data_IF_325482709129
#
_entry.id   IF_325482709129
#
_cell.length_a   1.000
_cell.length_b   1.000
_cell.length_c   1.000
_cell.angle_alpha   90.00
_cell.angle_beta   90.00
_cell.angle_gamma   90.00
#
_symmetry.space_group_name_H-M   'P 1'
#
loop_
_entity.id
_entity.type
_entity.pdbx_description
1 polymer ?
#
# COMPACT_ATOMS: atom_id res chain seq x y z
N UNK A 1 16.47 21.23 -45.26
CA UNK A 1 17.41 19.88 -45.44
C UNK A 1 17.53 19.15 -43.83
N UNK A 2 17.10 17.88 -43.87
CA UNK A 2 16.47 16.33 -44.97
C UNK A 2 15.10 16.13 -44.17
N UNK A 3 14.34 16.00 -44.81
CA UNK A 3 13.38 14.93 -44.45
C UNK A 3 13.56 13.05 -44.95
N UNK A 4 13.28 12.34 -44.10
CA UNK A 4 13.44 11.38 -44.55
C UNK A 4 11.48 10.24 -44.47
N UNK A 5 11.56 10.24 -45.67
CA UNK A 5 10.40 9.57 -45.72
C UNK A 5 10.90 8.01 -45.62
N UNK A 6 10.15 6.78 -45.57
CA UNK A 6 9.96 5.46 -45.56
C UNK A 6 8.17 5.47 -45.27
N UNK A 7 7.80 4.69 -46.85
CA UNK A 7 6.59 4.56 -47.03
C UNK A 7 7.12 2.89 -47.41
N UNK A 8 6.04 1.90 -47.21
CA UNK A 8 5.73 0.79 -48.00
C UNK A 8 5.46 -0.49 -47.86
N UNK A 9 4.34 -1.24 -47.92
CA UNK A 9 4.09 -2.03 -48.24
C UNK A 9 3.52 -3.29 -47.41
N UNK A 10 2.18 -4.05 -46.96
CA UNK A 10 1.91 -4.95 -46.41
C UNK A 10 2.25 -5.69 -47.11
N UNK A 11 2.17 -7.37 -47.13
CA UNK A 11 1.85 -8.50 -47.79
C UNK A 11 0.84 -9.78 -46.91
N UNK A 12 -0.67 -9.70 -47.59
CA UNK A 12 -1.71 -10.71 -47.62
C UNK A 12 -1.15 -12.13 -47.80
N UNK A 13 -1.16 -13.35 -46.93
CA UNK A 13 -0.96 -14.69 -47.74
C UNK A 13 -2.39 -15.33 -46.47
N UNK A 14 -2.89 -15.83 -47.51
CA UNK A 14 -4.21 -16.78 -47.49
C UNK A 14 -3.63 -17.68 -46.57
N UNK A 15 -4.15 -18.92 -45.50
CA UNK A 15 -3.85 -20.49 -45.23
C UNK A 15 -4.79 -20.67 -44.67
N UNK A 16 -5.20 -21.85 -45.59
CA UNK A 16 -6.67 -22.58 -45.38
C UNK A 16 -6.67 -23.84 -44.50
N UNK A 17 -8.21 -24.06 -44.49
CA UNK A 17 -8.49 -24.77 -43.17
C UNK A 17 -7.74 -26.38 -44.18
N UNK A 18 -7.70 -27.82 -43.33
CA UNK A 18 -7.45 -29.25 -42.79
C UNK A 18 -7.90 -29.49 -41.77
N UNK A 19 -9.10 -30.22 -42.09
CA UNK A 19 -9.39 -30.94 -40.84
C UNK A 19 -8.67 -32.32 -40.51
N UNK A 20 -8.58 -33.17 -39.46
CA UNK A 20 -8.95 -34.00 -38.95
C UNK A 20 -7.86 -35.86 -39.35
N UNK A 21 -7.84 -36.11 -38.19
CA UNK A 21 -7.14 -37.14 -37.87
C UNK A 21 -6.03 -37.45 -37.47
N UNK A 22 -4.85 -38.46 -36.25
CA UNK A 22 -6.17 -39.11 -35.13
C UNK A 22 -5.28 -40.21 -35.52
N UNK A 23 -4.19 -40.76 -34.30
CA UNK A 23 -3.74 -41.93 -33.59
C UNK A 23 -3.10 -42.01 -32.28
N UNK A 24 -3.07 -42.95 -31.40
CA UNK A 24 -2.46 -42.43 -30.16
C UNK A 24 -1.12 -42.83 -29.88
N UNK A 25 -0.64 -43.19 -28.57
CA UNK A 25 -0.34 -44.67 -28.37
C UNK A 25 -1.21 -45.21 -26.54
N UNK A 26 -0.96 -46.46 -26.75
CA UNK A 26 -1.22 -47.31 -26.32
C UNK A 26 -0.41 -47.32 -24.13
N UNK A 27 -1.14 -47.55 -23.76
CA UNK A 27 -1.19 -48.18 -22.15
C UNK A 27 0.12 -48.68 -21.56
N UNK A 28 0.19 -48.70 -20.33
CA UNK A 28 0.46 -49.40 -19.03
C UNK A 28 0.38 -48.78 -18.05
N UNK A 29 0.47 -49.43 -16.61
CA UNK A 29 -0.75 -49.00 -15.75
C UNK A 29 -0.53 -48.34 -14.76
N UNK A 30 -1.88 -48.61 -13.86
CA UNK A 30 -2.13 -47.68 -13.09
C UNK A 30 -1.60 -48.58 -11.81
N UNK A 31 -0.92 -48.25 -10.73
CA UNK A 31 -1.11 -48.69 -8.63
C UNK A 31 -1.91 -47.30 -8.08
N UNK A 32 -3.25 -48.11 -7.85
CA UNK A 32 -3.74 -46.88 -6.28
C UNK A 32 -3.37 -47.21 -5.37
N UNK A 33 -3.21 -46.35 -4.08
CA UNK A 33 -3.45 -45.97 -2.73
C UNK A 33 -4.44 -45.04 -2.64
N UNK A 34 -5.81 -45.75 -2.25
CA UNK A 34 -6.47 -45.14 -1.08
C UNK A 34 -6.85 -43.99 -0.55
N UNK A 35 -7.34 -43.05 -0.78
CA UNK A 35 -7.28 -42.38 0.81
C UNK A 35 -9.18 -42.10 0.60
N UNK A 36 -10.03 -41.65 2.08
CA UNK A 36 -10.97 -42.11 2.05
C UNK A 36 -12.45 -41.39 1.43
N UNK A 37 -13.23 -41.95 1.13
CA UNK A 37 -14.46 -40.70 0.50
C UNK A 37 -14.88 -39.66 1.05
N UNK A 38 -15.11 -38.65 0.22
CA UNK A 38 -15.67 -37.43 1.18
C UNK A 38 -17.49 -37.64 0.60
N UNK A 39 -18.19 -37.39 1.37
CA UNK A 39 -19.64 -37.67 1.70
C UNK A 39 -19.70 -36.01 1.08
N UNK A 40 -20.97 -36.46 -0.08
CA UNK A 40 -21.24 -35.57 -1.12
C UNK A 40 -22.29 -35.02 -0.19
N UNK A 41 -23.02 -34.82 1.00
CA UNK A 41 -24.01 -34.37 1.53
C UNK A 41 -24.18 -33.28 2.46
N UNK A 42 -22.67 -32.92 3.07
CA UNK A 42 -22.29 -31.92 3.85
C UNK A 42 -22.80 -30.67 4.06
N UNK A 43 -23.64 -29.90 4.38
CA UNK A 43 -24.05 -28.51 4.65
C UNK A 43 -23.36 -27.79 4.91
N UNK A 44 -23.27 -26.62 4.72
CA UNK A 44 -22.33 -25.90 4.84
C UNK A 44 -22.42 -25.01 6.34
N UNK A 45 -21.12 -25.23 7.21
CA UNK A 45 -21.02 -24.27 8.43
C UNK A 45 -21.06 -23.15 8.09
N UNK A 46 -22.24 -22.09 8.48
CA UNK A 46 -22.09 -20.89 8.86
C UNK A 46 -22.42 -20.98 10.14
N UNK A 47 -21.69 -20.22 11.09
CA UNK A 47 -22.61 -19.45 11.87
C UNK A 47 -21.86 -18.22 12.13
N UNK A 48 -23.02 -17.03 12.36
CA UNK A 48 -23.42 -15.95 12.41
C UNK A 48 -23.09 -16.14 13.85
N UNK A 49 -21.64 -15.42 14.25
CA UNK A 49 -21.90 -14.96 15.66
C UNK A 49 -22.33 -13.53 15.89
N UNK A 50 -23.84 -13.74 16.64
CA UNK A 50 -24.77 -12.48 16.87
C UNK A 50 -23.96 -12.38 18.51
N UNK A 51 -23.70 -11.05 18.70
CA UNK A 51 -23.23 -10.56 20.12
C UNK A 51 -24.32 -10.13 20.65
N UNK A 52 -25.42 -10.81 21.24
CA UNK A 52 -26.26 -10.73 22.18
C UNK A 52 -26.05 -9.55 23.43
N UNK A 53 -26.63 -9.09 24.14
CA UNK A 53 -26.59 -7.68 25.12
C UNK A 53 -26.37 -9.02 26.19
N UNK A 54 -25.52 -8.81 27.29
CA UNK A 54 -25.47 -8.88 28.34
C UNK A 54 -25.94 -7.75 29.61
N UNK A 55 -27.67 -7.89 30.24
CA UNK A 55 -27.44 -7.50 31.07
C UNK A 55 -27.79 -7.63 31.90
N UNK A 56 -27.21 -6.79 32.99
CA UNK A 56 -26.56 -7.50 34.67
C UNK A 56 -27.74 -7.35 35.57
N UNK A 57 -28.00 -8.67 35.97
CA UNK A 57 -29.72 -8.97 36.82
C UNK A 57 -28.47 -8.67 38.51
N UNK A 58 -29.56 -8.06 38.81
CA UNK A 58 -29.60 -7.23 40.35
C UNK A 58 -30.04 -8.35 41.33
N UNK A 59 -28.82 -8.88 42.35
CA UNK A 59 -29.57 -9.74 43.21
C UNK A 59 -28.53 -9.47 44.67
N UNK A 60 -29.78 -8.85 45.27
CA UNK A 60 -29.67 -8.21 46.68
C UNK A 60 -29.00 -9.21 47.35
N UNK A 61 -27.98 -9.21 48.76
CA UNK A 61 -28.01 -10.15 49.41
C UNK A 61 -28.67 -9.56 51.13
N UNK A 62 -28.72 -10.83 51.55
CA UNK A 62 -29.47 -10.85 53.02
C UNK A 62 -28.38 -10.27 53.91
N UNK A 63 -28.93 -9.31 54.90
CA UNK A 63 -28.28 -8.53 56.60
C UNK A 63 -26.88 -9.21 57.14
N UNK A 64 -25.94 -8.10 57.47
CA UNK A 64 -25.38 -8.61 58.69
C UNK A 64 -24.78 -6.80 59.11
N UNK A 65 -25.08 -6.66 60.51
CA UNK A 65 -24.47 -5.30 60.77
C UNK A 65 -23.36 -5.08 61.31
N UNK A 66 -22.37 -4.09 60.92
CA UNK A 66 -21.42 -3.50 61.66
C UNK A 66 -21.60 -2.16 61.48
N UNK A 67 -21.04 -1.47 62.21
CA UNK A 67 -21.29 0.44 62.56
C UNK A 67 -19.78 0.97 61.88
N UNK A 68 -19.49 1.43 60.82
CA UNK A 68 -17.87 2.57 60.93
C UNK A 68 -17.54 3.20 59.82
N UNK A 69 -17.97 5.09 60.01
CA UNK A 69 -17.00 5.92 59.67
C UNK A 69 -16.78 6.04 57.95
N UNK A 70 -16.72 7.40 57.94
CA UNK A 70 -16.92 8.12 56.98
C UNK A 70 -16.21 8.04 54.84
N UNK A 71 -17.11 8.81 54.89
CA UNK A 71 -17.23 8.80 53.00
C UNK A 71 -15.94 9.58 52.68
N UNK A 72 -15.58 8.81 51.55
CA UNK A 72 -14.67 9.75 50.83
C UNK A 72 -14.93 9.54 49.32
N UNK A 73 -15.43 10.41 48.55
CA UNK A 73 -16.18 10.48 47.06
C UNK A 73 -14.91 10.72 46.42
N UNK A 74 -14.30 9.27 46.04
CA UNK A 74 -13.62 9.17 44.37
C UNK A 74 -14.44 9.45 43.71
N UNK A 75 -14.55 10.56 43.26
CA UNK A 75 -15.00 10.95 41.78
C UNK A 75 -14.37 10.35 40.50
N UNK A 76 -14.13 9.13 40.30
CA UNK A 76 -13.67 8.18 38.83
C UNK A 76 -14.28 9.05 38.27
N UNK A 77 -13.61 9.93 37.54
CA UNK A 77 -14.02 10.68 36.31
C UNK A 77 -13.63 9.80 35.00
N UNK A 78 -15.19 8.79 34.78
CA UNK A 78 -14.68 7.77 33.27
C UNK A 78 -14.22 8.80 32.07
N UNK A 79 -13.07 8.54 32.11
CA UNK A 79 -13.03 9.18 30.74
C UNK A 79 -13.85 8.38 29.48
N UNK A 80 -14.97 9.08 28.93
CA UNK A 80 -15.45 8.70 27.89
C UNK A 80 -14.70 8.42 26.70
N UNK A 81 -14.43 7.42 25.90
CA UNK A 81 -13.91 7.44 24.68
C UNK A 81 -14.72 7.43 23.28
N UNK A 82 -14.68 7.45 22.30
CA UNK A 82 -15.51 7.55 21.17
C UNK A 82 -14.72 6.48 20.21
N UNK A 83 -15.12 5.39 19.45
CA UNK A 83 -14.65 4.39 18.79
C UNK A 83 -14.42 4.88 17.28
N UNK A 84 -13.45 4.24 16.77
CA UNK A 84 -13.61 5.42 15.25
C UNK A 84 -14.60 4.65 13.88
N UNK A 85 -14.71 3.31 14.66
CA UNK A 85 -15.88 3.04 13.86
C UNK A 85 -17.26 3.48 14.20
N UNK A 86 -17.93 4.08 15.27
CA UNK A 86 -18.38 5.05 15.38
C UNK A 86 -18.39 6.41 14.86
N UNK A 87 -17.74 7.04 14.12
CA UNK A 87 -17.46 8.29 13.49
C UNK A 87 -18.24 8.29 12.67
N UNK A 88 -18.83 9.45 12.30
CA UNK A 88 -19.76 10.11 11.27
C UNK A 88 -18.74 10.62 10.65
N UNK A 89 -18.89 10.55 9.10
CA UNK A 89 -17.58 11.00 8.08
C UNK A 89 -17.39 12.56 8.21
N UNK A 90 -15.96 12.88 8.31
CA UNK A 90 -15.65 14.33 8.52
C UNK A 90 -15.77 14.66 7.02
N UNK A 91 -16.44 15.90 7.74
CA UNK A 91 -15.99 17.29 6.17
C UNK A 91 -14.40 17.42 5.92
N UNK A 92 -13.73 16.28 4.75
CA UNK A 92 -13.02 16.75 4.72
C UNK A 92 -12.57 18.06 3.44
N UNK A 93 -13.66 18.87 3.17
CA UNK A 93 -13.53 19.90 2.08
C UNK A 93 -13.74 20.67 3.08
N UNK A 94 -14.07 21.42 4.80
CA UNK A 94 -13.77 22.19 5.47
C UNK A 94 -12.83 21.89 6.58
N UNK A 95 -11.70 21.67 6.17
CA UNK A 95 -10.49 21.42 7.13
C UNK A 95 -10.10 22.72 7.18
N UNK A 96 -9.44 23.15 8.66
CA UNK A 96 -9.19 24.20 9.52
C UNK A 96 -7.96 24.46 10.21
N UNK A 97 -6.70 25.65 9.49
CA UNK A 97 -5.66 25.22 10.60
C UNK A 97 -6.33 25.81 11.92
N UNK A 98 -6.06 25.32 12.96
CA UNK A 98 -6.47 25.99 14.09
C UNK A 98 -4.67 25.81 14.81
N UNK A 99 -3.97 27.00 15.01
CA UNK A 99 -2.32 27.15 15.15
C UNK A 99 -1.83 25.28 15.07
N UNK A 100 -1.41 24.63 16.09
CA UNK A 100 -0.87 23.73 15.69
C UNK A 100 -1.34 22.14 15.11
N UNK A 101 -3.13 22.13 15.57
CA UNK A 101 -3.33 21.32 14.98
C UNK A 101 -4.41 21.73 13.72
N UNK A 102 -4.89 20.54 13.10
CA UNK A 102 -6.31 20.92 12.24
C UNK A 102 -7.52 20.37 12.62
N UNK A 103 -8.67 21.04 12.23
CA UNK A 103 -10.01 20.72 12.65
C UNK A 103 -10.80 20.45 11.33
N UNK A 104 -11.50 19.80 11.95
CA UNK A 104 -13.00 19.73 10.82
C UNK A 104 -14.52 19.42 11.46
N UNK A 105 -15.57 19.60 11.06
CA UNK A 105 -17.01 19.50 11.41
C UNK A 105 -17.19 17.87 10.77
N UNK A 106 -17.93 17.19 12.04
CA UNK A 106 -18.26 16.22 11.64
C UNK A 106 -20.28 16.46 10.42
N UNK A 107 -20.28 15.47 10.09
CA UNK A 107 -22.11 15.68 9.78
C UNK A 107 -23.10 16.12 10.78
N UNK A 108 -22.51 15.48 12.28
CA UNK A 108 -23.87 15.93 13.06
C UNK A 108 -23.22 17.54 13.39
N UNK A 109 -22.40 18.15 12.91
CA UNK A 109 -22.05 19.65 13.75
C UNK A 109 -21.37 19.68 15.06
N UNK A 110 -20.54 18.50 15.38
CA UNK A 110 -19.42 18.47 16.02
C UNK A 110 -18.19 18.82 15.42
N UNK A 111 -17.54 18.98 16.42
CA UNK A 111 -15.96 19.49 16.10
C UNK A 111 -14.62 18.48 16.09
N UNK A 112 -14.36 17.78 14.93
CA UNK A 112 -13.23 16.92 14.91
C UNK A 112 -11.87 17.98 15.01
N UNK A 113 -10.58 17.25 15.85
CA UNK A 113 -9.28 17.61 15.95
C UNK A 113 -8.62 16.30 15.44
N UNK A 114 -8.47 16.62 14.25
CA UNK A 114 -7.47 15.94 12.94
C UNK A 114 -5.96 15.17 13.46
N UNK A 115 -5.08 14.12 13.30
CA UNK A 115 -4.19 14.20 13.23
C UNK A 115 -3.37 14.17 12.64
N UNK A 116 -3.56 15.02 11.65
CA UNK A 116 -2.55 15.64 10.52
C UNK A 116 -1.62 16.55 10.95
N UNK A 117 -0.34 16.22 11.10
CA UNK A 117 0.84 17.58 11.50
C UNK A 117 1.01 18.69 10.39
N UNK A 118 0.89 19.61 10.80
CA UNK A 118 0.82 20.84 9.92
C UNK A 118 2.31 20.94 9.09
N UNK A 119 3.58 20.50 9.50
CA UNK A 119 4.45 20.80 9.24
C UNK A 119 4.73 19.69 7.78
N UNK A 120 3.96 18.58 8.06
CA UNK A 120 4.40 17.33 7.05
C UNK A 120 2.94 17.59 5.70
N UNK A 121 1.86 18.19 6.38
CA UNK A 121 0.77 18.71 4.92
C UNK A 121 1.08 19.73 4.34
N UNK A 122 1.89 20.56 5.05
CA UNK A 122 1.88 22.01 3.76
C UNK A 122 3.12 21.69 3.19
N UNK A 123 4.08 20.91 3.82
CA UNK A 123 5.33 19.90 2.74
C UNK A 123 4.93 19.18 1.85
N UNK A 124 3.17 18.24 2.25
CA UNK A 124 3.02 17.53 0.93
C UNK A 124 1.68 18.26 -0.06
N UNK A 125 1.65 19.15 0.16
CA UNK A 125 0.83 20.38 -0.81
C UNK A 125 2.01 21.11 -1.29
N UNK A 126 2.86 21.52 -0.59
CA UNK A 126 4.07 21.99 -1.75
C UNK A 126 4.70 21.60 -3.06
N UNK A 127 4.98 20.30 -2.36
CA UNK A 127 5.69 19.00 -3.12
C UNK A 127 4.67 19.10 -4.29
N UNK A 128 3.34 18.84 -4.24
CA UNK A 128 2.34 18.80 -5.35
C UNK A 128 1.94 19.70 -6.09
N UNK A 129 2.44 21.03 -5.64
CA UNK A 129 2.26 22.38 -6.29
C UNK A 129 3.96 22.18 -7.42
N UNK A 130 5.17 21.91 -6.72
CA UNK A 130 5.98 21.96 -7.30
C UNK A 130 6.56 20.60 -8.28
N UNK A 131 5.65 19.56 -8.29
CA UNK A 131 5.87 18.46 -9.22
C UNK A 131 4.95 19.30 -10.82
N UNK A 132 3.99 20.20 -10.78
CA UNK A 132 3.16 20.55 -11.75
C UNK A 132 2.53 19.52 -12.45
N UNK A 133 2.17 18.23 -11.59
CA UNK A 133 1.83 17.14 -12.35
C UNK A 133 0.30 17.58 -12.24
N UNK A 134 -0.24 17.22 -13.69
CA UNK A 134 -1.77 17.32 -13.81
C UNK A 134 -2.66 17.14 -12.72
N UNK A 135 -2.21 15.69 -12.20
CA UNK A 135 -3.07 14.97 -10.73
C UNK A 135 -2.08 14.52 -10.06
N UNK A 136 -1.98 14.73 -8.78
CA UNK A 136 -1.18 13.75 -7.64
C UNK A 136 -1.73 13.66 -6.59
N UNK A 137 -1.00 12.80 -5.66
CA UNK A 137 -1.27 13.01 -4.13
C UNK A 137 -0.21 11.97 -3.38
N UNK A 138 -0.20 12.69 -1.85
CA UNK A 138 1.13 12.15 -1.19
C UNK A 138 -0.15 11.97 0.32
N UNK A 139 0.41 11.27 0.57
CA UNK A 139 -0.08 10.30 1.73
C UNK A 139 1.29 10.00 3.27
N UNK A 140 1.18 10.75 4.25
CA UNK A 140 2.34 10.44 5.63
C UNK A 140 1.35 9.73 6.36
N UNK A 141 1.70 8.65 7.11
CA UNK A 141 1.20 8.06 7.99
C UNK A 141 2.32 7.56 9.01
N UNK A 142 1.79 7.77 10.38
CA UNK A 142 2.40 6.55 11.31
C UNK A 142 2.52 5.47 11.68
N UNK A 143 3.12 4.44 11.84
CA UNK A 143 2.85 2.74 11.40
C UNK A 143 1.51 2.68 12.73
N UNK A 144 1.17 3.53 13.34
CA UNK A 144 0.37 2.81 14.32
C UNK A 144 -1.32 3.56 13.60
N UNK A 145 -1.37 3.62 12.46
CA UNK A 145 -2.29 4.37 11.36
C UNK A 145 -2.46 5.47 11.20
N UNK A 146 -2.12 6.56 12.22
CA UNK A 146 -2.42 7.64 12.29
C UNK A 146 -2.14 8.26 10.92
N UNK A 147 -2.53 9.07 10.25
CA UNK A 147 -2.70 9.91 8.93
C UNK A 147 -1.90 11.76 9.21
N UNK A 148 -0.64 11.24 9.50
CA UNK A 148 -0.16 12.78 8.99
C UNK A 148 -0.37 13.79 8.08
N UNK A 149 -0.35 13.64 6.70
CA UNK A 149 -0.86 13.84 5.74
C UNK A 149 -1.46 13.43 4.95
N UNK A 150 -2.47 14.27 4.36
CA UNK A 150 -3.73 13.21 3.21
C UNK A 150 -3.99 14.63 2.25
N UNK A 151 -2.72 14.80 0.99
CA UNK A 151 -2.62 15.77 0.23
C UNK A 151 -3.52 15.00 -1.32
N UNK A 152 -3.84 15.56 -1.92
CA UNK A 152 -4.33 15.49 -3.44
C UNK A 152 -4.56 16.72 -4.06
N UNK A 153 -3.92 17.01 -5.51
CA UNK A 153 -3.62 18.25 -6.12
C UNK A 153 -4.03 17.69 -7.64
N UNK A 154 -5.42 18.53 -8.15
CA UNK A 154 -5.23 18.38 -10.07
C UNK A 154 -5.26 19.57 -10.72
N UNK A 155 -5.44 19.14 -11.75
CA UNK A 155 -5.25 20.61 -12.67
C UNK A 155 -5.79 20.08 -13.81
N UNK A 156 -6.57 20.84 -14.50
CA UNK A 156 -7.24 20.63 -16.20
C UNK A 156 -6.18 20.44 -17.42
N UNK A 157 -4.76 21.03 -16.99
CA UNK A 157 -3.82 20.89 -17.97
C UNK A 157 -3.23 19.91 -18.01
N UNK A 158 -3.23 18.95 -18.94
CA UNK A 158 -2.77 18.41 -19.41
C UNK A 158 -1.56 17.90 -19.43
N UNK A 159 -0.56 19.12 -20.15
CA UNK A 159 0.74 19.19 -19.61
C UNK A 159 1.43 19.93 -18.28
N UNK A 160 0.57 20.09 -17.57
CA UNK A 160 1.07 20.01 -16.47
C UNK A 160 0.60 22.17 -15.97
N UNK A 161 0.90 22.13 -14.51
CA UNK A 161 0.74 23.40 -14.32
C UNK A 161 1.29 23.88 -12.60
N UNK A 162 1.07 24.77 -12.63
CA UNK A 162 1.63 25.60 -11.28
C UNK A 162 0.67 25.91 -10.47
N UNK A 163 -0.58 26.47 -11.30
CA UNK A 163 -1.79 26.42 -10.34
C UNK A 163 -2.66 24.92 -10.49
N UNK A 164 -3.10 24.84 -9.20
CA UNK A 164 -4.34 23.82 -8.92
C UNK A 164 -5.17 23.67 -7.97
N UNK A 165 -6.09 22.36 -8.22
CA UNK A 165 -7.12 22.82 -6.98
C UNK A 165 -6.94 21.42 -6.45
N UNK A 166 -6.68 21.44 -5.24
CA UNK A 166 -6.42 20.64 -4.02
C UNK A 166 -7.74 19.80 -3.79
N UNK A 167 -7.79 18.70 -3.98
CA UNK A 167 -8.51 17.55 -3.81
C UNK A 167 -8.16 16.09 -3.02
N UNK A 168 -8.34 15.97 -1.77
CA UNK A 168 -8.07 14.88 -1.15
C UNK A 168 -8.26 13.73 -1.23
N UNK A 169 -9.54 13.86 -2.34
CA UNK A 169 -10.03 12.68 -2.76
C UNK A 169 -9.09 11.33 -3.64
N UNK A 170 -8.35 12.48 -4.41
CA UNK A 170 -7.36 11.83 -5.08
C UNK A 170 -6.12 11.07 -4.49
N UNK A 171 -6.01 11.30 -2.76
CA UNK A 171 -5.74 10.13 -1.68
C UNK A 171 -6.07 9.07 -1.11
N UNK A 172 -7.36 9.02 -1.50
CA UNK A 172 -8.70 7.79 -0.90
C UNK A 172 -8.98 7.31 -1.99
N UNK A 173 -9.39 7.84 -3.53
CA UNK A 173 -9.67 6.98 -4.37
C UNK A 173 -8.78 6.44 -5.33
N UNK A 174 -8.80 4.82 -5.51
CA UNK A 174 -7.98 3.92 -6.32
C UNK A 174 -8.37 4.69 -7.86
N UNK A 175 -7.69 5.74 -8.01
CA UNK A 175 -7.45 6.35 -9.51
C UNK A 175 -6.22 5.81 -10.49
N UNK A 176 -5.12 5.59 -9.79
CA UNK A 176 -4.12 5.32 -10.23
C UNK A 176 -3.78 3.92 -10.70
N UNK A 177 -3.35 3.19 -12.13
CA UNK A 177 -2.90 1.76 -11.78
C UNK A 177 -1.62 1.74 -11.09
N UNK A 178 -1.72 0.34 -10.05
CA UNK A 178 -0.74 0.49 -9.06
C UNK A 178 0.87 0.06 -9.61
N UNK A 179 0.83 0.21 -10.86
CA UNK A 179 2.12 -0.50 -11.89
C UNK A 179 2.91 -1.53 -10.51
N UNK A 180 3.84 -1.55 -10.98
CA UNK A 180 5.05 -2.00 -9.94
C UNK A 180 5.10 -2.40 -8.57
N UNK A 181 3.86 -1.28 -7.96
CA UNK A 181 3.57 -1.91 -6.30
C UNK A 181 2.50 -3.21 -5.87
N UNK A 182 1.79 -3.11 -7.08
CA UNK A 182 1.43 -4.76 -7.11
C UNK A 182 2.03 -6.43 -6.38
N UNK A 183 3.58 -5.64 -7.48
CA UNK A 183 4.54 -6.63 -7.12
C UNK A 183 4.84 -6.79 -5.30
N UNK A 184 4.63 -6.07 -4.53
CA UNK A 184 4.43 -6.05 -2.78
C UNK A 184 3.51 -7.59 -2.87
N UNK A 185 2.41 -7.50 -3.66
CA UNK A 185 1.60 -8.51 -3.35
C UNK A 185 1.66 -9.79 -4.02
N UNK A 186 2.36 -9.49 -5.14
CA UNK A 186 2.89 -10.68 -5.67
C UNK A 186 3.74 -11.17 -4.92
N UNK A 187 4.79 -10.52 -4.20
CA UNK A 187 6.17 -11.26 -3.90
C UNK A 187 5.73 -11.99 -2.14
N UNK A 188 5.16 -11.59 -1.39
CA UNK A 188 4.27 -11.86 -0.56
C UNK A 188 3.45 -13.51 -0.59
N UNK A 189 2.85 -13.21 -2.31
CA UNK A 189 2.24 -15.00 -2.58
C UNK A 189 3.26 -15.52 -2.44
N UNK A 190 4.23 -15.20 -3.61
CA UNK A 190 5.30 -16.23 -3.68
C UNK A 190 6.07 -16.63 -2.55
N UNK A 191 6.47 -15.79 -1.54
CA UNK A 191 7.22 -16.26 0.07
C UNK A 191 5.99 -17.06 0.97
N UNK A 192 4.62 -16.62 0.98
CA UNK A 192 3.66 -17.54 1.29
C UNK A 192 3.91 -19.03 0.82
N UNK A 193 3.80 -18.96 -0.62
CA UNK A 193 4.15 -20.12 -1.75
C UNK A 193 5.49 -21.19 -1.65
N UNK A 194 6.38 -20.57 -0.44
CA UNK A 194 7.50 -20.86 0.02
C UNK A 194 8.91 -21.15 -0.96
N UNK A 195 8.68 -19.97 -1.79
CA UNK A 195 9.90 -19.33 -2.91
C UNK A 195 10.84 -18.47 -1.96
N UNK A 196 11.98 -19.59 -1.57
CA UNK A 196 12.95 -18.38 -1.46
C UNK A 196 13.64 -17.35 -1.81
N UNK A 197 13.17 -16.10 -1.01
CA UNK A 197 13.43 -14.65 -1.64
C UNK A 197 14.98 -14.50 -2.52
N UNK A 198 15.97 -15.45 -1.73
CA UNK A 198 17.11 -14.99 -2.49
C UNK A 198 17.80 -16.49 -3.17
N UNK A 199 16.78 -17.65 -3.46
CA UNK A 199 17.07 -18.76 -4.88
C UNK A 199 17.16 -17.91 -5.96
N UNK A 200 18.19 -18.38 -7.00
CA UNK A 200 18.46 -18.01 -7.93
C UNK A 200 17.24 -18.09 -9.09
N UNK A 201 16.79 -17.68 -9.96
CA UNK A 201 15.84 -17.96 -10.84
C UNK A 201 16.58 -17.03 -12.39
N UNK A 202 16.79 -17.77 -13.37
CA UNK A 202 17.41 -17.80 -14.46
C UNK A 202 15.67 -17.18 -15.58
N UNK A 203 16.57 -16.21 -16.48
CA UNK A 203 15.65 -15.59 -17.09
C UNK A 203 16.23 -14.66 -18.21
N UNK A 204 15.69 -14.47 -19.90
CA UNK A 204 15.94 -13.46 -20.38
C UNK A 204 15.18 -12.33 -20.92
N UNK A 205 15.15 -11.58 -21.27
CA UNK A 205 14.15 -10.36 -21.78
C UNK A 205 14.56 -8.93 -21.17
N UNK A 206 13.82 -8.04 -21.31
CA UNK A 206 14.34 -6.51 -21.05
C UNK A 206 13.69 -6.83 -19.74
N UNK A 207 14.22 -5.86 -18.28
CA UNK A 207 13.44 -5.30 -17.36
C UNK A 207 11.92 -5.28 -17.35
N UNK A 208 11.14 -4.87 -18.77
CA UNK A 208 9.77 -4.98 -18.74
C UNK A 208 9.63 -5.78 -19.58
N UNK A 209 9.91 -6.85 -20.14
CA UNK A 209 9.56 -8.11 -20.28
C UNK A 209 8.88 -8.96 -19.66
N UNK A 210 7.73 -9.00 -20.54
CA UNK A 210 6.58 -10.22 -19.82
C UNK A 210 6.19 -10.80 -21.23
N UNK A 211 6.67 -11.91 -22.15
CA UNK A 211 6.02 -12.48 -23.05
C UNK A 211 5.97 -14.20 -22.51
N UNK A 212 5.06 -14.64 -23.44
CA UNK A 212 4.72 -16.17 -23.52
C UNK A 212 5.90 -17.05 -23.23
N UNK A 213 7.25 -16.84 -23.87
CA UNK A 213 8.33 -17.62 -23.93
C UNK A 213 9.51 -17.34 -22.67
N UNK A 214 8.80 -16.21 -22.06
CA UNK A 214 9.60 -15.84 -20.77
C UNK A 214 8.90 -16.34 -19.56
N UNK A 215 7.96 -17.18 -19.45
CA UNK A 215 7.08 -17.54 -18.09
C UNK A 215 7.74 -18.89 -18.25
N UNK A 216 8.26 -19.90 -18.72
CA UNK A 216 9.01 -21.10 -18.50
C UNK A 216 10.29 -21.14 -18.85
N UNK A 217 11.11 -21.83 -18.50
CA UNK A 217 12.64 -22.16 -18.49
C UNK A 217 13.16 -22.12 -19.84
N UNK A 218 14.17 -21.66 -20.46
CA UNK A 218 13.90 -21.53 -21.51
C UNK A 218 15.73 -21.80 -22.27
N UNK A 219 16.32 -21.92 -23.10
CA UNK A 219 18.00 -22.22 -23.44
C UNK A 219 18.43 -20.71 -23.20
N UNK A 220 17.31 -19.59 -23.53
CA UNK A 220 17.85 -18.37 -23.70
C UNK A 220 18.10 -17.52 -22.59
N UNK A 221 17.50 -18.33 -21.26
CA UNK A 221 18.10 -17.89 -20.21
C UNK A 221 19.51 -17.98 -19.70
N UNK A 222 20.09 -16.32 -19.90
CA UNK A 222 21.35 -16.18 -19.70
C UNK A 222 21.26 -15.61 -18.30
N UNK A 223 20.56 -14.96 -17.71
CA UNK A 223 21.17 -14.19 -16.66
C UNK A 223 20.50 -14.99 -15.65
N UNK A 224 20.28 -14.69 -14.09
CA UNK A 224 19.73 -15.55 -12.89
C UNK A 224 20.35 -14.59 -11.77
N UNK A 225 18.89 -14.42 -10.87
CA UNK A 225 19.31 -13.42 -10.33
C UNK A 225 17.47 -13.66 -9.26
N UNK A 226 18.07 -13.46 -8.43
CA UNK A 226 16.34 -13.78 -6.92
C UNK A 226 15.53 -12.96 -7.12
N UNK A 227 14.33 -13.41 -6.26
CA UNK A 227 12.80 -12.48 -5.85
C UNK A 227 13.41 -11.15 -5.60
N UNK A 228 14.02 -11.46 -4.84
CA UNK A 228 15.20 -10.11 -4.22
C UNK A 228 15.29 -8.71 -4.74
N UNK A 229 15.89 -9.45 -5.84
CA UNK A 229 16.35 -8.80 -7.21
C UNK A 229 15.01 -8.11 -7.87
N UNK A 230 14.57 -9.24 -8.07
CA UNK A 230 13.35 -8.92 -8.92
C UNK A 230 12.28 -7.67 -8.71
N UNK A 231 12.39 -7.94 -7.12
CA UNK A 231 11.22 -6.39 -6.52
C UNK A 231 12.09 -5.04 -6.36
N UNK A 232 13.21 -5.41 -5.94
CA UNK A 232 14.43 -4.36 -5.81
C UNK A 232 14.51 -3.80 -7.58
N UNK A 233 15.15 -3.71 -8.31
CA UNK A 233 15.20 -3.29 -9.63
C UNK A 233 13.62 -3.17 -10.53
N UNK A 234 12.55 -3.94 -9.84
CA UNK A 234 11.07 -4.03 -10.21
C UNK A 234 11.60 -4.57 -12.04
N UNK A 235 12.55 -5.86 -11.92
CA UNK A 235 12.13 -6.57 -12.69
C UNK A 235 11.29 -7.49 -13.32
N UNK A 236 10.32 -7.39 -14.22
CA UNK A 236 9.09 -7.72 -14.39
C UNK A 236 9.27 -9.41 -14.67
N UNK A 237 10.13 -9.85 -15.83
CA UNK A 237 11.00 -10.61 -16.13
C UNK A 237 10.98 -12.16 -15.18
N UNK A 238 11.63 -11.73 -14.00
CA UNK A 238 11.26 -12.50 -12.64
C UNK A 238 10.31 -12.92 -11.96
N UNK A 239 9.44 -11.32 -12.07
CA UNK A 239 8.01 -11.44 -11.10
C UNK A 239 7.15 -11.88 -11.89
N UNK A 240 6.81 -12.10 -13.35
CA UNK A 240 6.21 -13.06 -14.66
C UNK A 240 5.95 -14.15 -14.21
N UNK A 241 7.70 -14.67 -14.52
CA UNK A 241 7.78 -16.20 -14.35
C UNK A 241 7.57 -16.81 -13.09
N UNK A 242 7.80 -16.18 -12.14
CA UNK A 242 7.92 -16.83 -10.72
C UNK A 242 6.35 -16.88 -10.40
N UNK A 243 5.28 -15.88 -10.73
CA UNK A 243 3.94 -15.90 -10.35
C UNK A 243 2.98 -16.70 -11.30
N UNK A 244 3.80 -17.18 -12.87
CA UNK A 244 3.09 -18.00 -13.51
C UNK A 244 3.54 -19.39 -13.15
N UNK A 245 5.07 -19.36 -12.50
CA UNK A 245 5.11 -20.66 -12.50
C UNK A 245 5.06 -21.51 -11.14
N UNK A 246 4.36 -20.54 -9.72
CA UNK A 246 4.33 -20.94 -8.93
C UNK A 246 2.80 -20.66 -7.88
N UNK A 247 2.47 -19.70 -8.54
CA UNK A 247 0.61 -19.22 -8.28
C UNK A 247 -0.37 -19.30 -9.47
N UNK A 248 -1.38 -19.82 -8.75
CA UNK A 248 -2.40 -19.37 -9.59
C UNK A 248 -3.30 -18.65 -9.25
N UNK A 249 -4.13 -17.53 -10.04
CA UNK A 249 -5.10 -16.59 -10.00
C UNK A 249 -5.91 -16.49 -8.57
N UNK A 250 -6.58 -17.71 -8.32
CA UNK A 250 -7.14 -17.53 -6.59
C UNK A 250 -6.42 -17.11 -5.67
N UNK A 251 -5.00 -17.80 -6.22
CA UNK A 251 -4.09 -17.57 -4.80
C UNK A 251 -3.58 -16.28 -4.84
N UNK A 252 -3.29 -15.28 -5.88
CA UNK A 252 -2.66 -14.32 -5.60
C UNK A 252 -4.35 -13.14 -5.42
N UNK A 253 -5.17 -13.38 -6.04
CA UNK A 253 -6.56 -12.69 -5.36
C UNK A 253 -6.54 -12.72 -3.81
N UNK A 254 -6.32 -14.31 -3.50
CA UNK A 254 -6.50 -14.56 -1.91
C UNK A 254 -5.29 -13.70 -1.15
N UNK A 255 -4.20 -13.56 -1.31
CA UNK A 255 -3.02 -12.64 -1.00
C UNK A 255 -3.34 -11.15 -0.79
N UNK A 256 -3.93 -10.59 -1.91
CA UNK A 256 -4.25 -9.08 -2.43
C UNK A 256 -5.68 -9.02 -1.20
N UNK A 257 -6.38 -9.93 -0.88
CA UNK A 257 -7.73 -9.64 -0.02
C UNK A 257 -7.19 -9.76 1.60
N UNK A 258 -5.73 -10.89 1.53
CA UNK A 258 -4.96 -11.20 3.08
C UNK A 258 -4.48 -9.33 3.41
N UNK A 259 -3.77 -8.70 2.70
CA UNK A 259 -2.83 -8.10 2.76
C UNK A 259 -4.11 -6.60 3.02
N UNK A 260 -5.43 -6.75 2.82
CA UNK A 260 -6.13 -5.50 1.90
C UNK A 260 -6.39 -4.70 1.26
N UNK A 261 -5.88 -4.97 0.20
CA UNK A 261 -5.58 -4.06 -1.34
C UNK A 261 -7.44 -4.19 -1.65
N UNK A 262 -8.22 -4.80 -1.28
CA UNK A 262 -9.57 -4.37 -1.40
C UNK A 262 -10.33 -3.65 -0.51
N UNK A 263 -9.68 -3.60 0.74
CA UNK A 263 -10.72 -3.23 2.00
C UNK A 263 -11.23 -1.93 1.86
N UNK A 264 -12.64 -1.42 2.55
CA UNK A 264 -13.25 -0.02 2.15
C UNK A 264 -12.38 0.62 3.32
N UNK A 265 -12.82 2.06 3.39
CA UNK A 265 -11.87 2.90 3.71
C UNK A 265 -12.90 3.92 4.47
N UNK A 266 -13.93 3.60 4.88
CA UNK A 266 -15.37 4.15 4.95
C UNK A 266 -15.12 5.03 5.90
N UNK A 267 -14.60 5.64 6.65
CA UNK A 267 -14.49 6.88 7.42
C UNK A 267 -13.63 8.15 6.54
N UNK A 268 -13.34 7.48 5.78
CA UNK A 268 -12.78 9.18 4.66
C UNK A 268 -13.42 8.76 3.22
N UNK A 269 -14.39 7.61 2.98
CA UNK A 269 -15.37 7.50 1.42
C UNK A 269 -14.49 7.06 0.60
N UNK A 270 -13.40 6.10 1.00
CA UNK A 270 -12.26 5.76 0.04
C UNK A 270 -12.17 3.95 -0.36
N UNK A 271 -11.52 3.83 -0.98
CA UNK A 271 -10.82 2.24 -0.91
C UNK A 271 -9.37 2.32 -0.94
N UNK A 272 -8.75 1.05 0.09
CA UNK A 272 -6.96 1.06 -0.81
C UNK A 272 -6.92 0.67 -2.10
N UNK A 273 -7.94 -0.62 -2.72
CA UNK A 273 -7.55 -0.55 -4.57
C UNK A 273 -8.66 -1.27 -4.78
N UNK A 274 -8.07 -1.16 -5.98
CA UNK A 274 -9.25 -2.34 -6.82
C UNK A 274 -8.30 -3.22 -7.58
N UNK A 275 -8.84 -4.73 -8.26
CA UNK A 275 -7.95 -5.28 -8.56
C UNK A 275 -9.66 -6.02 -9.98
N UNK A 276 -8.61 -6.60 -10.75
CA UNK A 276 -9.29 -7.08 -11.74
C UNK A 276 -8.31 -8.58 -12.44
N UNK A 277 -7.97 -9.59 -12.03
CA UNK A 277 -7.35 -10.78 -11.88
C UNK A 277 -7.70 -11.34 -13.45
N UNK A 278 -6.96 -11.70 -14.30
CA UNK A 278 -7.12 -12.91 -15.37
C UNK A 278 -7.32 -14.42 -14.61
N UNK A 279 -8.92 -14.84 -14.30
CA UNK A 279 -8.84 -15.82 -13.71
C UNK A 279 -8.33 -17.42 -14.50
N UNK A 280 -7.56 -17.48 -15.58
CA UNK A 280 -6.88 -18.04 -16.12
C UNK A 280 -5.36 -18.08 -16.29
N UNK A 281 -4.81 -19.23 -16.13
CA UNK A 281 -3.01 -18.83 -15.85
C UNK A 281 -2.69 -18.83 -17.02
N UNK A 282 -2.61 -17.68 -17.83
CA UNK A 282 -1.90 -17.17 -18.96
C UNK A 282 -0.97 -16.03 -19.03
N UNK A 283 -0.60 -15.40 -20.44
CA UNK A 283 0.27 -14.44 -20.23
C UNK A 283 -0.14 -13.04 -19.33
N UNK A 284 -1.70 -12.76 -19.39
CA UNK A 284 -2.19 -12.39 -18.96
C UNK A 284 -2.48 -12.15 -17.33
N UNK A 285 -2.07 -13.06 -17.02
CA UNK A 285 -1.78 -13.50 -15.57
C UNK A 285 -0.62 -13.07 -15.06
N UNK A 286 0.58 -13.33 -15.75
CA UNK A 286 1.86 -12.86 -15.66
C UNK A 286 2.20 -11.72 -15.36
N UNK A 287 1.21 -11.08 -16.77
CA UNK A 287 1.95 -9.30 -16.80
C UNK A 287 0.77 -8.49 -15.64
N UNK A 288 -0.45 -8.97 -14.88
CA UNK A 288 -1.06 -8.51 -14.43
C UNK A 288 -0.18 -8.91 -12.87
N UNK A 289 0.20 -9.58 -12.35
CA UNK A 289 1.00 -10.63 -11.49
C UNK A 289 2.77 -9.50 -11.66
N UNK A 290 2.90 -9.39 -12.36
CA UNK A 290 4.25 -8.24 -12.86
C UNK A 290 3.58 -6.90 -13.06
N UNK A 291 2.27 -6.08 -12.08
CA UNK A 291 1.68 -4.55 -12.31
C UNK A 291 1.57 -4.23 -13.28
N UNK A 292 1.26 -4.42 -14.45
CA UNK A 292 1.06 -3.95 -16.02
C UNK A 292 -0.34 -3.80 -15.66
N UNK A 293 -1.05 -4.48 -15.26
CA UNK A 293 -2.46 -4.37 -15.48
C UNK A 293 -3.30 -4.74 -14.60
N UNK A 294 -4.51 -4.51 -14.50
CA UNK A 294 -5.53 -4.98 -13.02
C UNK A 294 -5.62 -4.58 -11.89
N UNK A 295 -4.71 -3.83 -11.61
CA UNK A 295 -4.70 -3.12 -10.25
C UNK A 295 -4.78 -1.96 -10.14
N UNK A 296 -5.69 -1.37 -9.34
CA UNK A 296 -5.54 0.45 -9.21
C UNK A 296 -5.40 0.43 -7.55
N UNK A 297 -4.80 1.49 -7.30
CA UNK A 297 -4.69 1.93 -5.97
C UNK A 297 -4.74 3.20 -5.70
N UNK A 298 -5.45 3.26 -4.55
CA UNK A 298 -5.48 5.17 -3.62
C UNK A 298 -3.83 4.92 -3.28
N UNK A 299 -3.52 6.54 -2.92
CA UNK A 299 -2.02 6.54 -1.96
C UNK A 299 -2.06 6.23 -0.82
N UNK A 300 -3.78 6.19 -0.02
CA UNK A 300 -3.89 5.88 1.25
C UNK A 300 -3.58 4.23 1.39
N UNK A 301 -3.96 3.69 0.51
CA UNK A 301 -3.92 2.18 -0.01
C UNK A 301 -2.51 1.45 0.42
N UNK A 302 -1.86 2.30 -0.71
CA UNK A 302 -0.16 2.46 -1.17
C UNK A 302 0.18 2.52 0.58
N UNK A 303 0.19 3.47 1.24
CA UNK A 303 0.36 3.37 2.91
C UNK A 303 -0.09 2.32 3.92
N UNK A 304 -0.89 1.94 3.88
CA UNK A 304 -1.76 1.17 4.57
C UNK A 304 -0.55 -0.32 4.25
N UNK A 305 -0.69 -0.39 2.32
CA UNK A 305 0.31 -1.74 2.38
C UNK A 305 1.63 -2.04 3.05
N UNK A 306 2.59 -0.88 2.64
CA UNK A 306 3.63 -0.85 3.27
C UNK A 306 3.55 -0.52 5.11
N UNK A 307 2.67 -0.42 5.58
CA UNK A 307 2.08 -0.59 6.99
C UNK A 307 2.75 -1.61 7.28
N UNK A 308 1.86 -2.34 6.54
CA UNK A 308 1.87 -3.97 6.78
C UNK A 308 3.07 -4.74 6.80
N UNK A 309 4.02 -3.72 6.16
CA UNK A 309 5.82 -4.70 6.25
C UNK A 309 6.66 -4.13 7.34
N UNK A 310 5.78 -2.74 7.53
CA UNK A 310 6.57 -1.57 8.47
C UNK A 310 6.33 -2.51 10.28
N UNK A 311 5.07 -2.86 10.32
CA UNK A 311 4.89 -3.50 11.93
C UNK A 311 4.45 -4.81 11.51
N UNK A 312 5.61 -5.59 10.95
CA UNK A 312 5.58 -7.24 10.84
C UNK A 312 4.68 -8.02 10.81
N UNK A 313 4.02 -7.43 9.73
CA UNK A 313 2.49 -8.05 9.17
C UNK A 313 1.57 -7.98 9.99
N UNK A 314 1.23 -6.92 10.94
CA UNK A 314 0.34 -6.47 11.12
C UNK A 314 -0.53 -5.07 10.71
N UNK A 315 -1.27 -5.06 9.88
CA UNK A 315 -2.35 -3.72 9.49
C UNK A 315 -2.97 -3.20 10.25
N UNK A 316 -2.55 -1.56 10.06
CA UNK A 316 -3.12 -0.65 11.22
C UNK A 316 -4.24 -0.28 10.92
N UNK A 317 -5.64 0.22 11.24
CA UNK A 317 -6.50 0.66 11.32
C UNK A 317 -5.91 2.45 10.73
N UNK A 318 -6.04 2.83 9.54
CA UNK A 318 -6.13 4.44 9.21
C UNK A 318 -7.00 5.16 9.78
N UNK A 319 -6.64 5.77 10.80
CA UNK A 319 -7.52 7.36 11.50
C UNK A 319 -6.82 8.54 11.34
N UNK A 320 -8.17 9.21 10.60
CA UNK A 320 -7.57 11.16 10.54
C UNK A 320 -8.35 11.82 11.84
N UNK A 321 -9.26 11.13 12.93
CA UNK A 321 -9.46 12.04 13.88
C UNK A 321 -9.04 11.97 15.00
N UNK A 322 -8.18 12.36 15.75
CA UNK A 322 -7.73 12.36 17.01
C UNK A 322 -8.48 12.40 18.09
N UNK A 323 -9.65 13.61 18.14
CA UNK A 323 -10.38 13.64 19.18
C UNK A 323 -11.93 14.28 18.56
N UNK A 324 -12.52 14.05 19.28
CA UNK A 324 -14.09 14.68 18.92
C UNK A 324 -14.73 15.90 20.42
N UNK A 325 -14.63 17.03 20.22
CA UNK A 325 -14.89 17.92 21.21
C UNK A 325 -13.99 17.83 22.39
N UNK A 326 -12.77 17.43 22.30
CA UNK A 326 -12.24 16.95 23.29
C UNK A 326 -11.88 15.53 23.82
N UNK A 327 -12.66 14.74 22.95
CA UNK A 327 -12.61 13.60 23.68
C UNK A 327 -12.03 12.81 22.95
N UNK A 328 -11.35 12.34 23.14
CA UNK A 328 -9.82 11.22 22.03
C UNK A 328 -10.73 10.10 21.69
N UNK A 329 -10.21 10.03 20.22
CA UNK A 329 -10.89 8.58 19.59
C UNK A 329 -9.77 7.65 19.82
N UNK A 330 -10.47 6.52 19.65
CA UNK A 330 -9.45 4.99 20.08
C UNK A 330 -9.88 4.54 19.17
N UNK A 331 -8.90 4.08 18.60
CA UNK A 331 -8.22 3.17 17.46
C UNK A 331 -8.66 1.81 17.19
N UNK A 332 -8.88 1.18 16.77
CA UNK A 332 -9.21 -0.26 16.97
C UNK A 332 -8.08 -1.42 16.60
N UNK A 333 -7.78 -2.05 17.70
CA UNK A 333 -6.47 -3.37 17.20
C UNK A 333 -6.30 -3.68 15.87
N UNK A 334 -4.73 -3.30 15.93
CA UNK A 334 -4.66 -4.15 14.30
C UNK A 334 -5.04 -5.37 14.00
N UNK A 335 -5.08 -5.95 12.70
CA UNK A 335 -5.29 -6.87 12.28
C UNK A 335 -3.90 -7.39 11.31
N UNK A 336 -3.49 -8.68 11.80
CA UNK A 336 -2.66 -9.71 11.07
C UNK A 336 -3.07 -10.02 9.99
N UNK A 337 -2.53 -9.30 8.86
CA UNK A 337 -2.47 -9.56 7.47
C UNK A 337 -1.19 -10.90 7.25
N UNK A 338 -0.08 -10.63 7.62
CA UNK A 338 0.66 -11.76 7.25
C UNK A 338 1.38 -12.11 8.41
N UNK A 339 2.40 -13.59 8.38
CA UNK A 339 3.34 -13.42 9.32
C UNK A 339 4.48 -12.37 9.14
N UNK A 340 5.05 -12.42 10.72
CA UNK A 340 6.29 -11.51 10.57
C UNK A 340 6.68 -12.06 9.84
N UNK A 341 7.32 -12.94 10.13
CA UNK A 341 8.51 -13.51 8.88
C UNK A 341 8.56 -13.56 7.05
N UNK A 342 7.01 -13.93 6.59
CA UNK A 342 6.87 -13.21 5.29
C UNK A 342 7.05 -11.35 5.19
N UNK A 343 6.42 -10.61 6.31
CA UNK A 343 6.62 -9.04 6.24
C UNK A 343 7.72 -8.90 6.66
N UNK A 344 8.69 -9.35 7.10
CA UNK A 344 10.24 -8.97 7.19
C UNK A 344 11.28 -9.87 5.75
N UNK A 345 10.54 -10.28 5.21
CA UNK A 345 11.21 -11.54 4.15
C UNK A 345 10.80 -10.31 3.10
N UNK A 346 9.68 -9.14 2.94
CA UNK A 346 9.43 -8.78 1.99
C UNK A 346 9.67 -7.23 1.87
N UNK A 347 9.80 -6.75 3.42
CA UNK A 347 10.78 -5.42 4.03
C UNK A 347 12.11 -5.45 3.79
N UNK A 348 12.36 -6.50 3.42
CA UNK A 348 14.33 -6.56 3.10
C UNK A 348 14.56 -6.42 1.50
N UNK A 349 13.64 -7.04 0.81
CA UNK A 349 13.01 -6.92 -0.56
C UNK A 349 12.86 -5.36 -0.66
N UNK A 350 12.21 -4.68 -0.11
CA UNK A 350 11.71 -3.35 -0.32
C UNK A 350 12.80 -2.52 0.24
N UNK A 351 13.90 -2.92 1.13
CA UNK A 351 15.08 -2.11 1.34
C UNK A 351 15.71 -1.90 0.33
N UNK A 352 16.16 -3.34 -0.38
CA UNK A 352 16.52 -3.36 -1.86
C UNK A 352 16.62 -2.62 -2.87
N UNK A 353 15.04 -2.18 -2.82
CA UNK A 353 15.04 -1.14 -3.85
C UNK A 353 15.67 0.38 -3.87
N UNK A 354 15.89 0.76 -2.33
CA UNK A 354 16.22 2.16 -2.06
C UNK A 354 18.05 2.22 -1.38
N UNK A 355 18.93 0.54 -1.82
CA UNK A 355 19.53 0.47 -1.16
C UNK A 355 20.58 0.31 -2.24
N UNK A 356 20.32 -0.51 -3.48
CA UNK A 356 21.04 -1.22 -4.99
C UNK A 356 19.88 -0.88 -5.87
N UNK A 357 18.29 -0.95 -5.79
CA UNK A 357 17.53 -0.46 -6.62
C UNK A 357 17.16 0.27 -7.54
N UNK A 358 15.88 0.65 -7.59
CA UNK A 358 14.71 1.54 -8.65
C UNK A 358 15.23 2.72 -7.71
N UNK A 359 15.41 2.68 -6.33
CA UNK A 359 15.51 4.25 -5.81
C UNK A 359 16.62 4.46 -5.61
N UNK A 360 17.64 3.66 -5.67
CA UNK A 360 18.61 3.96 -4.45
C UNK A 360 19.64 5.22 -4.55
N UNK A 361 19.48 5.84 -6.19
CA UNK A 361 20.33 6.74 -6.26
C UNK A 361 19.89 7.83 -5.57
N UNK A 362 18.40 8.07 -5.38
CA UNK A 362 17.38 8.93 -4.72
C UNK A 362 17.89 8.76 -3.07
N UNK A 363 18.08 7.49 -2.89
CA UNK A 363 17.51 7.54 -1.19
C UNK A 363 19.70 7.23 -0.74
N UNK A 364 20.53 6.83 -1.61
CA UNK A 364 21.77 7.50 -1.20
C UNK A 364 22.17 8.76 -0.94
N UNK A 365 21.44 9.96 -1.13
CA UNK A 365 21.51 11.24 -0.59
C UNK A 365 20.37 11.20 0.51
N UNK A 366 19.67 10.51 1.10
CA UNK A 366 19.16 10.92 2.16
C UNK A 366 19.94 11.03 3.51
N UNK A 367 19.29 11.61 4.69
CA UNK A 367 19.65 11.22 5.77
C UNK A 367 20.02 10.20 6.32
N UNK A 368 20.97 9.71 7.23
CA UNK A 368 21.61 8.29 7.73
C UNK A 368 20.51 7.32 8.33
N UNK A 369 19.26 7.18 7.44
CA UNK A 369 17.78 6.72 7.77
C UNK A 369 17.84 5.68 6.70
N UNK A 370 17.44 4.11 7.09
CA UNK A 370 17.34 3.16 6.12
C UNK A 370 15.87 3.07 6.07
N UNK A 371 15.94 3.02 4.59
CA UNK A 371 14.32 2.99 4.06
C UNK A 371 13.80 1.83 3.63
N UNK A 372 12.66 1.56 3.56
CA UNK A 372 12.20 0.24 2.62
C UNK A 372 11.14 0.80 2.30
N UNK A 373 11.03 0.60 0.39
CA UNK A 373 9.79 0.84 0.06
C UNK A 373 9.63 0.17 -1.52
N UNK A 374 9.00 0.35 -2.65
CA UNK A 374 8.24 0.26 -3.64
C UNK A 374 8.85 1.17 -4.79
N UNK A 375 9.33 1.27 -5.77
CA UNK A 375 8.74 2.15 -7.24
C UNK A 375 7.62 1.40 -7.79
N UNK A 376 7.02 2.36 -8.68
CA UNK A 376 6.22 1.90 -9.99
C UNK A 376 6.18 3.41 -10.92
N UNK A 377 5.89 2.97 -11.95
CA UNK A 377 5.54 3.37 -13.12
C UNK A 377 5.22 2.97 -14.51
N UNK A 378 3.63 3.54 -14.10
CA UNK A 378 3.26 3.14 -15.74
C UNK A 378 2.77 4.38 -16.52
N UNK A 379 2.72 4.37 -17.42
CA UNK A 379 2.59 5.45 -19.10
C UNK A 379 1.51 4.90 -19.65
N UNK A 380 0.55 5.84 -20.04
CA UNK A 380 -0.80 5.92 -20.98
C UNK A 380 -0.49 7.27 -21.63
N UNK A 381 -0.89 6.85 -22.95
CA UNK A 381 -0.80 8.38 -23.38
C UNK A 381 -2.34 8.33 -24.04
N UNK A 382 -3.18 7.83 -23.55
CA UNK A 382 -4.48 7.61 -24.05
C UNK A 382 -5.21 8.08 -22.27
N UNK A 383 -6.16 9.18 -22.17
CA UNK A 383 -6.28 10.42 -23.18
C UNK A 383 -5.60 11.29 -23.80
N UNK A 384 -4.44 11.35 -22.61
CA UNK A 384 -3.29 12.15 -22.52
C UNK A 384 -1.82 11.72 -22.51
N UNK A 385 -0.81 11.70 -22.64
CA UNK A 385 0.48 11.41 -21.70
C UNK A 385 0.09 11.24 -20.29
N UNK A 386 0.44 10.52 -19.63
CA UNK A 386 0.51 10.43 -18.27
C UNK A 386 1.36 9.55 -17.83
N UNK A 387 2.68 9.82 -17.07
CA UNK A 387 3.54 8.69 -15.95
C UNK A 387 3.09 8.83 -14.96
N UNK A 388 2.47 7.61 -14.45
CA UNK A 388 2.62 7.46 -12.97
C UNK A 388 3.76 6.75 -12.51
N UNK A 389 3.91 7.47 -11.42
CA UNK A 389 5.13 8.00 -10.69
C UNK A 389 4.54 7.74 -9.09
N UNK A 390 5.30 6.46 -8.76
CA UNK A 390 4.75 5.66 -7.78
C UNK A 390 5.60 5.84 -6.72
N UNK A 391 5.95 5.71 -5.37
CA UNK A 391 6.44 5.50 -4.39
C UNK A 391 6.08 4.95 -2.76
N UNK A 392 6.14 4.02 -2.24
CA UNK A 392 5.25 3.43 -1.50
C UNK A 392 6.21 2.57 -0.16
N UNK A 393 6.44 2.99 0.47
CA UNK A 393 7.48 2.52 1.58
C UNK A 393 7.57 3.29 3.28
N UNK A 394 8.64 2.46 3.75
CA UNK A 394 8.58 2.84 5.64
C UNK A 394 9.99 3.09 5.80
N UNK A 395 10.43 4.18 6.44
CA UNK A 395 11.71 4.40 7.25
C UNK A 395 11.47 4.78 9.03
N UNK A 396 12.18 4.68 9.74
CA UNK A 396 13.60 3.80 9.28
C UNK A 396 12.91 1.86 8.94
N UNK A 397 14.00 0.96 8.36
CA UNK A 397 13.83 0.18 8.44
C UNK A 397 13.33 -0.78 9.65
N UNK A 398 14.59 -0.93 10.34
CA UNK A 398 14.30 -1.53 11.73
C UNK A 398 13.49 -1.16 12.54
N UNK A 399 12.85 0.41 12.52
CA UNK A 399 12.08 1.04 13.89
C UNK A 399 11.17 1.98 13.04
N UNK A 400 10.31 1.62 12.15
CA UNK A 400 9.89 2.24 11.72
C UNK A 400 8.56 3.41 12.16
N UNK A 401 9.30 4.53 11.84
CA UNK A 401 8.31 5.81 12.36
C UNK A 401 7.45 7.16 11.79
N UNK A 402 8.28 6.70 9.94
CA UNK A 402 7.18 6.91 9.29
C UNK A 402 6.44 6.03 7.95
N UNK A 403 5.52 6.26 7.41
CA UNK A 403 4.98 5.54 6.28
C UNK A 403 4.72 6.60 5.14
N UNK A 404 5.15 6.61 3.68
CA UNK A 404 4.90 7.34 2.87
C UNK A 404 4.65 6.63 1.62
N UNK A 405 3.27 7.09 1.08
CA UNK A 405 3.06 6.52 0.06
C UNK A 405 2.62 8.13 -0.78
N UNK A 406 3.16 8.07 -2.22
CA UNK A 406 3.07 8.97 -3.43
C UNK A 406 2.51 8.27 -4.64
N UNK A 407 2.02 9.28 -5.44
CA UNK A 407 1.85 9.57 -6.91
C UNK A 407 1.89 10.82 -7.17
N UNK A 408 2.50 10.63 -8.46
CA UNK A 408 1.62 12.05 -9.36
C UNK A 408 1.98 11.20 -10.99
N UNK A 409 1.39 11.55 -11.46
CA UNK A 409 0.45 11.92 -13.23
C UNK A 409 1.18 12.05 -13.75
N UNK A 410 2.52 12.31 -13.83
CA UNK A 410 3.66 13.50 -14.48
C UNK A 410 3.05 13.54 -16.00
N UNK A 411 3.61 14.42 -16.45
CA UNK A 411 3.64 15.31 -17.96
C UNK A 411 5.05 14.20 -19.12
N UNK A 412 4.89 14.30 -19.95
CA UNK A 412 6.45 14.05 -20.58
C UNK A 412 7.14 15.09 -19.98
N UNK A 413 6.66 16.26 -19.65
CA UNK A 413 8.29 17.04 -19.21
C UNK A 413 7.80 17.36 -17.94
N UNK A 414 8.12 16.16 -17.03
CA UNK A 414 8.44 16.03 -15.29
C UNK A 414 9.38 17.02 -14.84
N UNK A 415 9.02 17.29 -13.25
CA UNK A 415 9.56 18.40 -12.23
C UNK A 415 9.62 17.94 -11.13
N UNK A 416 9.02 16.44 -10.47
CA UNK A 416 9.58 15.50 -9.73
C UNK A 416 8.91 13.89 -9.70
N UNK A 417 9.57 12.98 -9.13
CA UNK A 417 8.85 11.66 -9.30
C UNK A 417 8.74 11.38 -7.78
N UNK A 418 7.94 10.40 -8.07
CA UNK A 418 7.68 9.92 -6.50
C UNK A 418 8.33 9.76 -4.97
N UNK A 419 9.41 8.64 -5.77
CA UNK A 419 10.48 8.59 -4.88
C UNK A 419 11.39 9.83 -4.03
N UNK A 420 11.18 10.87 -5.03
CA UNK A 420 11.88 12.24 -4.49
C UNK A 420 11.27 12.79 -3.12
N UNK A 421 9.68 13.01 -4.17
CA UNK A 421 8.73 13.57 -3.01
C UNK A 421 8.81 12.90 -1.86
N UNK A 422 8.53 11.18 -1.99
CA UNK A 422 8.62 10.50 -0.35
C UNK A 422 9.94 10.36 0.16
N UNK A 423 11.28 10.96 0.06
CA UNK A 423 12.79 11.03 0.17
C UNK A 423 12.22 12.59 1.22
N UNK A 424 11.76 13.54 0.64
CA UNK A 424 11.35 14.92 1.19
C UNK A 424 10.42 14.99 2.28
N UNK A 425 9.79 14.12 2.11
CA UNK A 425 8.65 13.68 3.56
C UNK A 425 9.23 13.25 4.80
N UNK A 426 10.04 12.16 4.23
CA UNK A 426 11.26 11.53 5.23
C UNK A 426 11.92 11.87 6.10
N UNK A 427 12.86 13.17 5.27
CA UNK A 427 13.60 13.68 5.34
C UNK A 427 13.01 14.72 6.70
N UNK A 428 11.77 15.24 6.20
CA UNK A 428 11.37 16.03 7.07
C UNK A 428 10.87 15.67 8.42
N UNK A 429 10.21 14.93 8.25
CA UNK A 429 9.29 13.98 9.34
C UNK A 429 10.14 13.60 10.75
N UNK A 430 11.70 12.52 10.22
CA UNK A 430 12.52 12.67 10.54
C UNK A 430 13.87 13.00 10.98
N UNK A 431 13.85 14.48 10.49
CA UNK A 431 14.62 15.67 11.08
C UNK A 431 14.59 15.90 12.35
N UNK A 432 15.56 15.91 13.52
CA UNK A 432 15.60 16.09 15.02
C UNK A 432 15.06 17.42 15.14
N UNK A 433 14.03 17.07 15.85
CA UNK A 433 12.92 18.56 16.27
C UNK A 433 13.62 19.65 16.83
N UNK A 434 13.66 20.95 16.07
CA UNK A 434 13.75 22.07 16.55
C UNK A 434 13.43 22.45 18.21
N UNK A 435 12.48 21.80 18.85
CA UNK A 435 12.13 22.08 20.36
C UNK A 435 13.49 21.22 21.49
N UNK A 436 13.94 19.78 20.58
CA UNK A 436 14.63 19.39 21.19
C UNK A 436 16.49 19.94 21.51
N UNK A 437 16.35 20.47 20.13
CA UNK A 437 17.73 21.39 19.86
C UNK A 437 17.71 22.59 21.21
N UNK A 438 16.64 22.91 21.05
CA UNK A 438 16.00 24.48 21.90
C UNK A 438 16.15 24.07 23.41
N UNK A 439 16.25 23.35 24.11
CA UNK A 439 16.50 22.13 25.53
C UNK A 439 17.75 21.51 25.48
N UNK A 440 18.40 21.48 24.59
CA UNK A 440 19.71 20.66 24.71
C UNK A 440 20.68 22.15 24.66
N UNK A 441 20.60 23.73 23.91
CA UNK A 441 21.29 24.67 24.51
C UNK A 441 20.77 25.01 25.60
N UNK A 442 19.53 25.03 25.64
CA UNK A 442 18.98 25.76 27.69
C UNK A 442 19.92 24.94 28.43
N UNK A 443 20.07 23.44 28.55
CA UNK A 443 20.94 23.00 29.29
C UNK A 443 22.53 23.08 29.17
N UNK A 444 22.89 23.69 28.76
CA UNK A 444 24.07 23.86 28.38
C UNK A 444 24.71 25.31 28.50
N UNK A 445 23.45 26.33 28.64
CA UNK A 445 23.79 27.88 29.85
C UNK A 445 23.11 28.05 30.96
N UNK A 446 22.98 26.48 31.57
CA UNK A 446 22.76 26.42 32.99
C UNK A 446 23.91 26.16 34.19
N UNK A 447 24.99 25.45 32.83
CA UNK A 447 26.08 25.39 33.90
C UNK A 447 27.25 26.00 34.15
N UNK A 448 26.87 27.36 33.42
CA UNK A 448 28.37 28.49 34.40
C UNK A 448 27.58 29.54 35.02
N UNK A 449 27.62 29.27 35.89
CA UNK A 449 27.67 30.30 36.91
C UNK A 449 27.98 29.81 38.63
#
# INVERSE_FOLDING_TARGET
MRRLHVLLAGCVVAGGAALLTGNGPSGAPSAAIGGPAIDPDAPPASEVAAFANLAIDDGAPKSGQAKGKAKTKGKSSGVRAVSAGAIDTVDLDKITRDGDHYTAPLADGRKAVLTLDPDLQELAEKLLDESRAPRGAIVAMAPDGRILALAGRKTEETTGSRTGTFDWRLATDAWAPAASIFKLVTASALVQAGVDPDAKVCYHGGIRSVLEHNLRDDKRDSRCESLSYGVAHSQNAILGKLAYQKLDPTTLEAMAKTIGWLDPVKHLNGVVGELSLPQVKDLEFARAAAGFKGARLSVLGGALVAATFAEDGEQPVPRLVSSIDGVMVVSPPARRAITADHARAVARMMAGTCTSGSAARTFARARKVTVAGKTGTLTRTDPFYMEHSWFVGFAPVDTPQLVVSVVLGNPESWHLRGHEAARRMIDRALAPSKSASARAKGRSAVVVR
#
